data_IF_248730685548
#
_entry.id   IF_248730685548
#
_cell.length_a   1.000
_cell.length_b   1.000
_cell.length_c   1.000
_cell.angle_alpha   90.00
_cell.angle_beta   90.00
_cell.angle_gamma   90.00
#
_symmetry.space_group_name_H-M   'P 1'
#
loop_
_entity.id
_entity.type
_entity.pdbx_description
1 polymer ?
#
# COMPACT_ATOMS: atom_id res chain seq x y z
N UNK A 1 -5.48 -72.65 59.09
CA UNK A 1 -4.30 -72.17 57.99
C UNK A 1 -5.53 -71.20 57.62
N UNK A 2 -5.16 -70.06 57.11
CA UNK A 2 -5.69 -68.49 57.05
C UNK A 2 -6.19 -68.23 55.48
N UNK A 3 -7.35 -67.93 55.65
CA UNK A 3 -8.09 -67.05 54.01
C UNK A 3 -7.06 -65.77 54.06
N UNK A 4 -7.01 -65.39 52.92
CA UNK A 4 -7.08 -63.89 51.87
C UNK A 4 -6.06 -64.15 50.64
N UNK A 5 -6.67 -63.42 49.49
CA UNK A 5 -7.92 -62.66 48.88
C UNK A 5 -6.96 -62.59 47.30
N UNK A 6 -8.37 -62.54 46.70
CA UNK A 6 -8.28 -62.22 45.15
C UNK A 6 -8.46 -60.73 45.23
N UNK A 7 -7.45 -60.03 45.07
CA UNK A 7 -7.46 -58.18 45.16
C UNK A 7 -7.93 -58.42 43.05
N UNK A 8 -8.62 -58.00 42.75
CA UNK A 8 -8.77 -56.69 41.69
C UNK A 8 -7.88 -56.01 41.41
N UNK A 9 -7.34 -56.80 40.10
CA UNK A 9 -6.56 -55.81 39.53
C UNK A 9 -7.30 -55.23 38.41
N UNK A 10 -8.79 -55.62 37.75
CA UNK A 10 -9.23 -54.90 36.74
C UNK A 10 -9.78 -53.03 36.97
N UNK A 11 -9.16 -52.79 38.17
CA UNK A 11 -10.00 -51.72 38.20
C UNK A 11 -9.05 -50.40 37.88
N UNK A 12 -7.03 -50.75 38.16
CA UNK A 12 -6.26 -50.36 37.80
C UNK A 12 -5.83 -49.62 36.52
N UNK A 13 -6.23 -50.95 35.75
CA UNK A 13 -5.72 -50.70 34.25
C UNK A 13 -7.31 -50.29 33.60
N UNK A 14 -7.98 -50.35 33.72
CA UNK A 14 -9.26 -49.80 32.97
C UNK A 14 -8.99 -47.62 33.53
N UNK A 15 -8.57 -47.21 34.60
CA UNK A 15 -8.27 -46.13 34.80
C UNK A 15 -6.82 -45.75 34.34
N UNK A 16 -6.02 -46.41 33.77
CA UNK A 16 -4.72 -46.36 33.00
C UNK A 16 -5.34 -46.59 31.45
N UNK A 17 -6.28 -47.09 30.83
CA UNK A 17 -6.88 -46.90 29.17
C UNK A 17 -7.40 -45.64 29.42
N UNK A 18 -8.59 -45.17 29.94
CA UNK A 18 -9.33 -44.11 29.90
C UNK A 18 -8.52 -42.92 30.07
N UNK A 19 -7.69 -42.78 30.74
CA UNK A 19 -6.31 -41.64 30.82
C UNK A 19 -5.75 -41.49 29.53
N UNK A 20 -4.94 -42.46 29.10
CA UNK A 20 -4.63 -42.38 27.72
C UNK A 20 -5.73 -42.14 26.32
N UNK A 21 -6.82 -42.62 26.61
CA UNK A 21 -7.91 -42.25 25.98
C UNK A 21 -8.39 -40.86 25.52
N UNK A 22 -8.47 -40.39 26.81
CA UNK A 22 -8.81 -38.97 27.32
C UNK A 22 -7.65 -38.05 26.30
N UNK A 23 -6.21 -38.32 26.95
CA UNK A 23 -5.42 -37.51 26.62
C UNK A 23 -5.13 -37.52 24.89
N UNK A 24 -5.04 -38.87 24.21
CA UNK A 24 -5.45 -38.69 22.75
C UNK A 24 -6.14 -38.20 21.76
N UNK A 25 -7.45 -38.05 22.66
CA UNK A 25 -8.84 -37.49 22.17
C UNK A 25 -8.38 -36.17 22.05
N UNK A 26 -7.69 -35.63 23.63
CA UNK A 26 -7.38 -33.54 23.79
C UNK A 26 -6.43 -33.27 22.86
N UNK A 27 -5.58 -34.32 22.35
CA UNK A 27 -4.37 -34.00 21.37
C UNK A 27 -4.95 -33.84 19.91
N UNK A 28 -6.19 -34.72 19.72
CA UNK A 28 -6.69 -34.50 18.18
C UNK A 28 -7.33 -33.45 18.71
N UNK A 29 -8.14 -33.11 19.21
CA UNK A 29 -8.89 -32.06 19.30
C UNK A 29 -8.27 -30.67 19.31
N UNK A 30 -6.98 -30.57 19.92
CA UNK A 30 -6.00 -29.73 20.36
C UNK A 30 -5.43 -29.15 18.53
N UNK A 31 -5.19 -30.42 18.24
CA UNK A 31 -4.46 -30.43 16.89
C UNK A 31 -5.49 -29.95 15.31
N UNK A 32 -6.46 -30.29 15.87
CA UNK A 32 -7.79 -30.26 15.04
C UNK A 32 -8.09 -28.85 15.13
N UNK A 33 -8.06 -28.37 16.22
CA UNK A 33 -8.71 -26.66 16.47
C UNK A 33 -7.56 -25.94 16.18
N UNK A 34 -5.91 -26.09 15.91
CA UNK A 34 -5.33 -25.10 15.86
C UNK A 34 -4.87 -25.43 14.08
N UNK A 35 -5.50 -26.40 13.18
CA UNK A 35 -5.40 -26.65 11.87
C UNK A 35 -6.59 -25.56 11.41
N UNK A 36 -7.97 -25.12 12.04
CA UNK A 36 -8.61 -24.33 11.89
C UNK A 36 -8.70 -23.17 12.15
N UNK A 37 -7.64 -22.90 13.06
CA UNK A 37 -7.39 -21.60 13.06
C UNK A 37 -6.47 -20.77 12.11
N UNK A 38 -5.54 -22.01 11.91
CA UNK A 38 -4.94 -21.43 10.42
C UNK A 38 -5.29 -21.37 9.47
N UNK A 39 -6.47 -22.16 9.04
CA UNK A 39 -6.94 -22.62 7.68
C UNK A 39 -7.71 -20.72 7.64
N UNK A 40 -8.65 -20.85 8.85
CA UNK A 40 -9.66 -19.21 9.08
C UNK A 40 -8.43 -18.06 8.37
N UNK A 41 -7.55 -18.46 9.55
CA UNK A 41 -6.28 -16.59 9.44
C UNK A 41 -6.00 -16.85 7.78
N UNK A 42 -5.13 -17.90 7.20
CA UNK A 42 -5.41 -17.87 5.42
C UNK A 42 -6.29 -17.38 4.80
N UNK A 43 -7.13 -17.90 5.62
CA UNK A 43 -8.53 -17.32 4.06
C UNK A 43 -9.08 -15.54 4.72
N UNK A 44 -8.27 -15.13 6.11
CA UNK A 44 -8.78 -14.03 6.31
C UNK A 44 -7.90 -13.06 5.10
N UNK A 45 -6.72 -13.84 5.50
CA UNK A 45 -5.45 -13.18 4.64
C UNK A 45 -5.75 -12.51 3.19
N UNK A 46 -6.47 -13.94 2.37
CA UNK A 46 -6.48 -13.96 1.33
C UNK A 46 -7.86 -12.84 0.89
N UNK A 47 -9.07 -12.89 1.90
CA UNK A 47 -10.02 -12.48 1.31
C UNK A 47 -9.86 -10.99 1.73
N UNK A 48 -9.38 -10.46 2.51
CA UNK A 48 -8.22 -8.97 2.34
C UNK A 48 -7.50 -8.49 1.40
N UNK A 49 -6.42 -9.37 0.87
CA UNK A 49 -5.67 -9.50 -0.57
C UNK A 49 -6.75 -9.32 -1.61
N UNK A 50 -7.74 -10.10 -1.66
CA UNK A 50 -8.46 -9.53 -2.93
C UNK A 50 -9.41 -8.19 -2.90
N UNK A 51 -9.45 -8.01 -1.43
CA UNK A 51 -10.50 -6.76 -1.55
C UNK A 51 -9.62 -5.56 -1.71
N UNK A 52 -8.06 -6.08 -1.53
CA UNK A 52 -7.25 -4.52 -1.99
C UNK A 52 -7.04 -4.77 -3.44
N UNK A 53 -7.67 -5.62 -3.96
CA UNK A 53 -6.74 -5.89 -5.22
C UNK A 53 -8.13 -5.43 -6.30
N UNK A 54 -9.54 -5.62 -5.73
CA UNK A 54 -10.48 -4.84 -6.59
C UNK A 54 -10.22 -2.98 -5.92
N UNK A 55 -10.01 -2.88 -4.76
CA UNK A 55 -10.17 -1.66 -4.49
C UNK A 55 -8.61 -0.95 -5.56
N UNK A 56 -8.01 -1.43 -5.44
CA UNK A 56 -6.71 -1.22 -6.42
C UNK A 56 -6.74 -0.98 -7.91
N UNK A 57 -7.62 -2.48 -8.19
CA UNK A 57 -8.05 -2.33 -9.71
C UNK A 57 -9.14 -0.97 -10.19
N UNK A 58 -9.88 -0.69 -9.44
CA UNK A 58 -11.24 0.59 -9.38
C UNK A 58 -10.19 1.98 -9.43
N UNK A 59 -9.53 2.28 -8.56
CA UNK A 59 -8.51 3.27 -8.30
C UNK A 59 -7.70 3.52 -9.22
N UNK A 60 -6.94 2.68 -10.41
CA UNK A 60 -6.12 2.34 -11.09
C UNK A 60 -6.98 2.61 -12.62
N UNK A 61 -8.17 2.27 -12.43
CA UNK A 61 -9.30 2.31 -13.81
C UNK A 61 -9.61 3.93 -13.68
N UNK A 62 -10.22 4.74 -12.24
CA UNK A 62 -10.62 5.68 -12.49
C UNK A 62 -8.95 6.81 -12.33
N UNK A 63 -7.91 6.56 -12.25
CA UNK A 63 -6.71 7.28 -12.52
C UNK A 63 -6.39 7.56 -14.07
N UNK A 64 -6.44 5.98 -14.81
CA UNK A 64 -6.46 5.96 -16.28
C UNK A 64 -7.59 6.42 -17.38
N UNK A 65 -8.64 6.32 -16.47
CA UNK A 65 -9.87 6.97 -17.69
C UNK A 65 -9.52 8.82 -17.78
N UNK A 66 -8.50 9.46 -17.04
CA UNK A 66 -7.89 10.97 -17.67
C UNK A 66 -6.97 10.52 -18.37
N UNK A 67 -6.42 9.74 -18.82
CA UNK A 67 -5.43 9.64 -19.91
C UNK A 67 -5.68 10.07 -21.65
N UNK A 68 -5.52 11.26 -21.64
CA UNK A 68 -5.70 11.64 -23.39
C UNK A 68 -4.67 11.91 -24.20
N UNK A 69 -4.82 11.87 -25.77
CA UNK A 69 -3.72 12.23 -26.30
C UNK A 69 -2.62 13.60 -26.91
N UNK A 70 -3.57 14.50 -26.00
CA UNK A 70 -3.08 15.76 -25.75
C UNK A 70 -2.23 16.27 -24.63
N UNK A 71 -2.10 14.73 -23.68
CA UNK A 71 -0.83 15.19 -22.83
C UNK A 71 0.17 14.29 -23.31
N UNK A 72 1.61 15.00 -23.07
CA UNK A 72 3.31 14.95 -23.69
C UNK A 72 3.77 14.59 -22.84
N UNK A 73 3.62 13.10 -22.35
CA UNK A 73 4.53 12.19 -21.51
C UNK A 73 6.00 11.99 -22.07
N UNK A 74 5.93 12.54 -23.39
CA UNK A 74 6.81 12.33 -23.86
C UNK A 74 8.31 13.30 -24.28
N UNK A 75 7.42 14.84 -23.48
CA UNK A 75 8.42 16.04 -23.45
C UNK A 75 9.32 15.85 -22.18
N UNK A 76 7.82 15.25 -20.96
CA UNK A 76 8.40 15.44 -19.35
C UNK A 76 9.23 14.26 -19.27
N UNK A 77 9.27 12.92 -19.93
CA UNK A 77 10.18 11.88 -19.93
C UNK A 77 11.71 12.44 -20.54
N UNK A 78 11.61 13.42 -21.95
CA UNK A 78 12.83 13.42 -22.01
C UNK A 78 13.82 15.27 -21.37
N UNK A 79 12.87 16.02 -21.11
CA UNK A 79 13.18 16.69 -19.80
C UNK A 79 13.46 16.67 -18.24
N UNK A 80 13.43 15.67 -18.31
CA UNK A 80 13.64 14.92 -16.78
C UNK A 80 15.13 14.89 -16.41
N UNK A 81 16.23 14.80 -16.31
CA UNK A 81 17.26 15.23 -14.99
C UNK A 81 17.44 13.67 -14.46
N UNK A 82 18.91 13.41 -14.57
CA UNK A 82 19.30 12.03 -14.32
C UNK A 82 18.92 11.55 -12.50
N UNK A 83 18.90 12.66 -11.89
CA UNK A 83 18.57 12.66 -10.89
C UNK A 83 17.13 12.70 -10.32
N UNK A 84 15.95 12.72 -11.08
CA UNK A 84 14.65 12.60 -11.36
C UNK A 84 14.27 14.05 -11.43
N UNK A 85 15.01 15.67 -10.94
CA UNK A 85 14.43 16.52 -11.39
C UNK A 85 13.83 17.31 -12.54
N UNK A 86 13.49 18.79 -12.97
CA UNK A 86 13.25 19.16 -13.68
C UNK A 86 13.68 21.01 -13.71
N UNK A 87 14.76 21.01 -14.31
CA UNK A 87 15.56 22.30 -14.01
C UNK A 87 14.49 23.36 -14.35
N UNK A 88 13.26 23.46 -14.69
CA UNK A 88 12.41 24.70 -14.84
C UNK A 88 11.02 24.77 -13.71
N UNK A 89 11.75 23.72 -12.61
CA UNK A 89 10.54 23.85 -11.66
C UNK A 89 11.52 24.11 -10.78
N UNK A 90 10.74 25.48 -9.73
CA UNK A 90 11.31 26.50 -8.32
C UNK A 90 10.94 25.17 -7.21
N UNK A 91 12.03 24.64 -6.91
CA UNK A 91 11.12 23.51 -5.72
C UNK A 91 11.94 24.26 -5.25
N UNK A 92 12.12 25.45 -4.54
CA UNK A 92 12.47 26.26 -3.46
C UNK A 92 11.53 27.54 -3.14
N UNK A 93 10.13 27.72 -4.18
CA UNK A 93 9.32 28.23 -3.87
C UNK A 93 8.95 27.94 -2.51
N UNK A 94 8.13 29.06 -1.89
CA UNK A 94 7.60 29.18 -0.17
C UNK A 94 6.37 29.99 0.11
N UNK A 95 5.49 30.24 -1.70
CA UNK A 95 4.51 30.95 -1.22
C UNK A 95 4.11 30.57 -2.62
N UNK A 96 2.01 29.90 -2.23
CA UNK A 96 1.47 29.50 -3.50
C UNK A 96 0.76 30.88 -4.27
N UNK A 97 0.84 32.08 -4.05
CA UNK A 97 -0.09 33.20 -4.06
C UNK A 97 -0.29 33.49 -5.34
N UNK A 98 0.85 32.79 -6.38
CA UNK A 98 1.01 32.84 -8.16
C UNK A 98 0.87 31.24 -8.21
N UNK A 99 0.30 30.50 -7.61
CA UNK A 99 0.49 29.16 -7.50
C UNK A 99 0.67 28.38 -7.10
N UNK A 100 1.54 27.14 -6.63
CA UNK A 100 2.97 25.97 -6.10
C UNK A 100 3.51 25.20 -7.29
N UNK A 101 4.74 26.00 -7.18
CA UNK A 101 5.49 25.69 -8.28
C UNK A 101 5.96 24.55 -7.92
N UNK A 102 6.16 24.07 -6.93
CA UNK A 102 6.52 22.21 -6.62
C UNK A 102 5.74 21.64 -7.57
N UNK A 103 4.37 21.84 -7.36
CA UNK A 103 3.36 20.54 -7.79
C UNK A 103 3.68 20.41 -9.12
N UNK A 104 4.04 21.14 -10.12
CA UNK A 104 4.35 21.06 -11.62
C UNK A 104 5.25 19.70 -11.68
N UNK A 105 5.64 19.41 -10.79
CA UNK A 105 6.38 18.08 -11.05
C UNK A 105 5.80 16.86 -10.67
N UNK A 106 4.94 16.98 -9.46
CA UNK A 106 3.95 15.41 -9.27
C UNK A 106 3.00 15.90 -10.59
N UNK A 107 2.68 16.95 -10.97
CA UNK A 107 1.59 16.22 -12.42
C UNK A 107 2.23 15.80 -13.23
N UNK A 108 3.54 16.28 -13.58
CA UNK A 108 4.52 15.79 -14.64
C UNK A 108 4.39 13.96 -14.57
N UNK A 109 5.25 13.68 -13.60
CA UNK A 109 4.87 12.64 -12.74
C UNK A 109 3.60 11.53 -12.70
N UNK A 110 2.71 12.23 -12.20
CA UNK A 110 1.03 11.51 -12.97
C UNK A 110 1.11 11.32 -14.53
N UNK A 111 1.45 12.02 -14.97
CA UNK A 111 1.26 12.44 -15.97
C UNK A 111 2.12 11.13 -17.03
N UNK A 112 3.06 11.14 -16.82
CA UNK A 112 4.33 9.66 -16.98
C UNK A 112 3.85 8.37 -16.42
N UNK A 113 3.02 8.56 -15.40
CA UNK A 113 2.34 7.53 -14.48
C UNK A 113 1.22 6.98 -15.41
N UNK A 114 0.66 7.74 -15.73
CA UNK A 114 -0.72 7.37 -16.49
C UNK A 114 -0.36 6.48 -17.90
N UNK A 115 1.02 7.53 -18.81
CA UNK A 115 0.99 6.76 -19.91
C UNK A 115 1.65 5.61 -19.68
N UNK A 116 2.61 5.33 -18.83
CA UNK A 116 2.94 3.87 -18.27
C UNK A 116 2.44 2.82 -17.96
N UNK A 117 1.37 3.38 -17.86
CA UNK A 117 0.11 2.08 -16.99
C UNK A 117 -1.05 1.89 -18.13
N UNK A 118 -1.47 2.95 -19.09
CA UNK A 118 -2.15 3.08 -20.43
C UNK A 118 -1.58 2.00 -22.02
N UNK A 119 -2.93 0.82 -22.31
CA UNK A 119 -1.90 -0.17 -23.25
C UNK A 119 -2.29 0.51 -24.37
N UNK A 120 -2.89 1.78 -24.64
CA UNK A 120 -3.00 2.57 -25.71
C UNK A 120 -1.68 3.60 -25.63
N UNK A 121 -0.72 3.77 -24.97
CA UNK A 121 0.25 4.71 -24.78
C UNK A 121 1.29 3.83 -25.18
N UNK A 122 2.38 4.50 -26.32
CA UNK A 122 3.76 3.79 -27.01
C UNK A 122 4.43 3.68 -25.81
N UNK A 123 4.47 4.42 -24.34
CA UNK A 123 4.75 3.94 -23.01
C UNK A 123 4.64 2.76 -22.12
N UNK A 124 3.61 2.40 -22.81
CA UNK A 124 3.32 1.16 -22.31
C UNK A 124 3.81 0.38 -21.50
N UNK A 125 4.33 0.37 -19.96
CA UNK A 125 5.04 -0.61 -19.39
C UNK A 125 6.43 -0.36 -19.89
N UNK A 126 7.25 0.54 -19.83
CA UNK A 126 8.23 1.07 -20.91
C UNK A 126 8.99 1.11 -19.47
N UNK A 127 9.95 0.40 -19.61
CA UNK A 127 11.07 0.50 -18.17
C UNK A 127 12.10 1.45 -17.77
N UNK A 128 12.20 2.35 -18.61
CA UNK A 128 13.21 3.58 -18.48
C UNK A 128 12.41 4.72 -18.26
N UNK A 129 11.00 4.83 -18.50
CA UNK A 129 9.89 5.29 -17.85
C UNK A 129 9.58 5.18 -16.62
N UNK A 130 9.11 3.84 -16.18
CA UNK A 130 9.05 3.68 -14.88
C UNK A 130 10.09 4.10 -14.08
N UNK A 131 11.47 3.41 -14.31
CA UNK A 131 12.85 4.07 -14.03
C UNK A 131 12.92 5.56 -13.52
N UNK A 132 12.66 6.62 -14.48
CA UNK A 132 12.58 8.06 -14.44
C UNK A 132 11.08 8.55 -13.27
N UNK A 133 10.05 7.69 -13.29
CA UNK A 133 8.83 8.33 -12.35
C UNK A 133 9.38 7.43 -10.90
N UNK A 134 10.06 6.84 -11.11
CA UNK A 134 10.76 6.33 -9.85
C UNK A 134 11.13 7.42 -8.84
N UNK A 135 12.49 7.55 -9.49
CA UNK A 135 13.80 8.52 -9.47
C UNK A 135 12.78 10.01 -9.02
N UNK A 136 12.02 10.38 -9.96
CA UNK A 136 11.22 11.43 -9.59
C UNK A 136 10.52 11.60 -8.59
N UNK A 137 9.68 10.43 -8.12
CA UNK A 137 8.99 9.93 -6.78
C UNK A 137 9.98 10.48 -5.94
N UNK A 138 11.07 9.77 -5.76
CA UNK A 138 11.84 10.13 -4.56
C UNK A 138 12.98 11.00 -4.57
N UNK A 139 12.67 11.67 -5.96
CA UNK A 139 13.67 13.14 -5.90
C UNK A 139 12.76 14.31 -5.12
N UNK A 140 11.63 14.54 -5.48
CA UNK A 140 10.36 14.90 -5.12
C UNK A 140 10.36 14.85 -2.95
N UNK A 141 10.15 13.66 -2.98
CA UNK A 141 9.88 13.12 -1.82
C UNK A 141 11.71 13.87 -0.48
N UNK A 142 12.51 13.95 -1.05
CA UNK A 142 13.76 14.36 -0.74
C UNK A 142 13.81 15.69 -0.11
N UNK A 143 13.55 15.97 -1.71
CA UNK A 143 12.98 17.79 -1.93
C UNK A 143 12.41 18.47 -0.83
N UNK A 144 11.07 17.44 -0.34
CA UNK A 144 9.83 18.02 0.92
C UNK A 144 9.76 19.42 0.12
N UNK A 145 9.24 20.01 -0.36
CA UNK A 145 8.47 21.22 -0.68
C UNK A 145 7.53 21.59 0.39
N UNK A 146 7.60 22.65 1.44
CA UNK A 146 7.08 23.52 2.06
C UNK A 146 6.89 24.83 1.66
N UNK A 147 5.49 24.72 1.59
CA UNK A 147 4.61 26.08 1.69
C UNK A 147 4.33 26.63 3.09
N UNK A 148 5.06 27.99 3.75
CA UNK A 148 5.12 28.83 4.14
C UNK A 148 3.34 29.28 4.61
N UNK A 149 2.67 29.61 3.99
CA UNK A 149 1.52 30.57 3.75
C UNK A 149 0.21 29.55 3.61
N UNK A 150 0.49 27.94 3.13
CA UNK A 150 -0.66 27.03 2.93
C UNK A 150 -0.18 25.44 3.12
N UNK A 151 -0.71 24.87 4.17
CA UNK A 151 -0.32 23.68 4.79
C UNK A 151 -0.88 22.85 3.83
N UNK A 152 -2.11 23.28 3.20
CA UNK A 152 -2.68 22.04 2.73
C UNK A 152 -1.95 21.66 1.11
N UNK A 153 -1.22 22.35 0.45
CA UNK A 153 -0.41 21.40 -0.42
C UNK A 153 0.65 20.26 0.60
N UNK A 154 1.02 20.43 1.47
CA UNK A 154 1.83 19.76 1.84
C UNK A 154 1.14 18.33 3.14
N UNK A 155 -0.30 18.72 3.18
CA UNK A 155 -1.12 17.47 3.75
C UNK A 155 -1.68 16.91 2.73
N UNK A 156 -2.43 17.54 1.90
CA UNK A 156 -3.48 17.36 0.66
C UNK A 156 -3.41 17.04 -0.23
N UNK A 157 -2.96 18.93 -0.74
CA UNK A 157 -2.96 18.64 -2.95
C UNK A 157 -1.18 17.76 -2.92
N UNK A 158 -0.14 18.63 -3.00
CA UNK A 158 0.92 17.06 -3.19
C UNK A 158 0.74 15.72 -3.19
N UNK A 159 0.37 15.35 -1.86
CA UNK A 159 0.14 13.68 -1.46
C UNK A 159 -0.88 12.81 -2.57
N UNK A 160 -2.04 13.73 -2.41
CA UNK A 160 -3.01 12.99 -3.54
C UNK A 160 -2.16 13.01 -4.92
N UNK A 161 -1.55 13.81 -5.57
CA UNK A 161 -1.29 13.60 -6.84
C UNK A 161 -0.24 12.79 -6.83
N UNK A 162 0.86 12.79 -5.95
CA UNK A 162 1.71 11.79 -5.36
C UNK A 162 1.28 10.34 -5.43
N UNK A 163 -0.01 9.98 -4.97
CA UNK A 163 -0.59 8.66 -4.49
C UNK A 163 -0.76 7.92 -5.51
N UNK A 164 -1.36 8.83 -6.80
CA UNK A 164 -2.21 8.38 -8.09
C UNK A 164 -0.61 7.96 -9.05
N UNK A 165 0.25 8.45 -9.01
CA UNK A 165 1.68 8.27 -9.85
C UNK A 165 2.35 6.79 -8.93
N UNK A 166 2.47 6.78 -7.24
CA UNK A 166 2.46 5.55 -6.55
C UNK A 166 1.92 4.28 -7.14
N UNK A 167 0.56 4.42 -6.96
CA UNK A 167 -0.50 3.02 -6.96
C UNK A 167 -0.42 2.85 -8.66
N UNK A 168 -0.06 3.53 -9.43
CA UNK A 168 -0.15 3.36 -10.88
C UNK A 168 1.59 2.25 -11.27
N UNK A 169 2.48 2.55 -10.41
CA UNK A 169 3.61 2.02 -10.14
C UNK A 169 3.36 0.40 -9.51
N UNK A 170 2.22 0.05 -8.45
CA UNK A 170 2.52 -0.78 -7.69
C UNK A 170 2.00 -2.77 -8.44
N UNK A 171 3.05 -3.10 -8.08
CA UNK A 171 2.80 -4.71 -9.26
C UNK A 171 3.95 -4.27 -10.46
N UNK A 172 4.89 -3.23 -10.30
CA UNK A 172 5.73 -2.92 -11.64
C UNK A 172 7.44 -2.65 -10.76
N UNK A 173 7.49 -1.83 -9.68
CA UNK A 173 8.39 -1.76 -8.85
C UNK A 173 8.35 -2.82 -8.28
N UNK A 174 10.10 -2.99 -7.29
CA UNK A 174 10.31 -4.04 -6.39
C UNK A 174 9.20 -3.37 -4.96
N UNK A 175 8.61 -4.38 -4.61
CA UNK A 175 8.57 -4.24 -3.09
C UNK A 175 8.77 -3.14 -2.11
N UNK A 176 10.31 -2.88 -1.88
CA UNK A 176 10.96 -2.44 -1.39
C UNK A 176 10.82 -0.74 -1.92
N UNK A 177 10.76 -0.32 -3.29
CA UNK A 177 10.91 0.57 -3.57
C UNK A 177 9.50 1.17 -3.53
N UNK A 178 8.22 0.54 -3.79
CA UNK A 178 6.72 1.43 -3.34
C UNK A 178 7.20 1.98 -2.11
N UNK A 179 7.53 0.84 -1.28
CA UNK A 179 7.22 0.98 -0.06
C UNK A 179 8.11 2.46 0.45
N UNK A 180 9.60 2.27 -0.10
CA UNK A 180 10.60 3.51 0.14
C UNK A 180 9.63 4.60 -0.60
N UNK A 181 8.96 4.72 -1.70
CA UNK A 181 8.20 5.99 -2.24
C UNK A 181 7.36 6.43 -1.71
N UNK A 182 5.82 5.14 -1.17
CA UNK A 182 4.98 5.42 -0.53
C UNK A 182 5.20 5.93 1.21
N UNK A 183 6.44 5.78 1.40
CA UNK A 183 6.71 6.81 2.85
C UNK A 183 6.22 8.39 3.13
N UNK A 184 6.59 9.04 1.77
CA UNK A 184 6.33 10.00 1.61
C UNK A 184 4.54 10.26 1.86
N UNK A 185 3.41 9.38 1.41
CA UNK A 185 2.11 10.08 2.05
C UNK A 185 2.26 9.49 3.49
N UNK A 186 1.49 10.27 3.74
CA UNK A 186 1.45 10.20 5.92
C UNK A 186 -0.08 10.46 5.89
N UNK A 187 -0.27 9.47 7.31
CA UNK A 187 -1.81 9.28 7.91
C UNK A 187 -1.90 10.72 8.85
N UNK A 188 -2.49 11.47 8.22
CA UNK A 188 -3.24 12.78 9.21
C UNK A 188 -5.06 12.72 8.96
N UNK A 189 -5.16 11.82 9.11
CA UNK A 189 -6.76 11.57 9.68
C UNK A 189 -7.56 11.87 10.56
N UNK A 190 -6.30 11.37 11.90
CA UNK A 190 -6.63 11.79 13.25
C UNK A 190 -6.56 12.78 13.63
N UNK A 191 -6.15 14.09 12.59
CA UNK A 191 -5.79 15.50 12.25
C UNK A 191 -7.25 16.09 12.57
N UNK A 192 -7.72 16.73 14.43
CA UNK A 192 -8.89 17.20 14.64
C UNK A 192 -9.77 18.72 13.79
N UNK A 193 -8.30 19.14 13.08
CA UNK A 193 -8.36 20.49 12.80
C UNK A 193 -8.99 19.89 11.22
N UNK A 194 -8.69 18.67 10.73
CA UNK A 194 -9.34 18.12 9.42
C UNK A 194 -10.50 18.19 9.41
N UNK A 195 -11.78 19.20 9.40
CA UNK A 195 -13.00 19.07 9.11
C UNK A 195 -13.46 19.25 7.82
N UNK A 196 -14.65 18.73 7.64
CA UNK A 196 -15.86 18.71 6.39
C UNK A 196 -14.99 18.12 5.02
N UNK A 197 -14.74 19.05 4.05
CA UNK A 197 -14.17 18.48 3.13
C UNK A 197 -12.60 18.11 2.80
N UNK A 198 -11.58 18.84 4.05
CA UNK A 198 -10.58 18.45 4.46
C UNK A 198 -10.52 17.01 4.96
N UNK A 199 -11.46 16.42 5.37
CA UNK A 199 -11.68 15.29 6.22
C UNK A 199 -11.34 14.15 4.92
N UNK A 200 -12.61 14.56 4.30
CA UNK A 200 -12.82 14.27 3.15
C UNK A 200 -11.48 13.39 2.35
N UNK A 201 -10.82 14.81 1.87
CA UNK A 201 -9.31 14.46 1.24
C UNK A 201 -8.25 14.41 1.51
N UNK A 202 -7.92 14.09 3.33
CA UNK A 202 -7.12 13.44 3.59
C UNK A 202 -7.71 12.35 3.72
N UNK A 203 -8.61 11.51 3.99
CA UNK A 203 -9.35 10.21 3.82
C UNK A 203 -9.08 9.45 2.59
N UNK A 204 -9.03 10.26 1.48
CA UNK A 204 -8.45 10.05 -0.45
C UNK A 204 -7.27 9.47 -0.24
N UNK A 205 -6.23 9.63 0.39
CA UNK A 205 -4.78 9.57 0.42
C UNK A 205 -4.62 8.49 1.27
N UNK A 206 -5.35 7.50 1.50
CA UNK A 206 -5.30 6.35 2.67
C UNK A 206 -5.76 5.44 1.91
N UNK A 207 -7.07 5.74 1.32
CA UNK A 207 -7.93 4.54 0.54
C UNK A 207 -7.61 3.76 -0.72
#
# INVERSE_FOLDING_TARGET
MKHLGSTNNGWYENRRINTFFTVILYLYFFTNNIQADVISSLKLELDQQESIDVITSRLNTKSLSSYTNDTNPTAFFNSIGVDGSWSDVNYNDKHSADGWAPTTHLNRLKTMAIAFRSPASSWFENIEMQTKIEKGLLFYKAKNPQDDDNWWYGEIGDPQIYMVATLLLKGYSSYEKILEIATYLRDVTDNASHQGQNRAWVSEILT
#
